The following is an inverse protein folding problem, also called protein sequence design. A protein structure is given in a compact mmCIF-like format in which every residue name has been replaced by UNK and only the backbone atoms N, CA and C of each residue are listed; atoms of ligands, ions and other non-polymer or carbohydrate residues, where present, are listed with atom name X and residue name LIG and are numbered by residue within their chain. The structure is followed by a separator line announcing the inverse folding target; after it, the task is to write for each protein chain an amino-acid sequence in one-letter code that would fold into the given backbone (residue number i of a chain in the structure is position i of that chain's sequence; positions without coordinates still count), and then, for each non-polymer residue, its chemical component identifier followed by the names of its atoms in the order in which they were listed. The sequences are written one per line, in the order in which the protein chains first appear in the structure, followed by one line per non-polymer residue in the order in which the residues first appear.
data_IF_649714684291
#
_entry.id   IF_649714684291
#
_cell.length_a   1.000
_cell.length_b   1.000
_cell.length_c   1.000
_cell.angle_alpha   90.00
_cell.angle_beta   90.00
_cell.angle_gamma   90.00
#
_symmetry.space_group_name_H-M   'P 1'
#
loop_
_entity.id
_entity.type
_entity.pdbx_description
1 polymer ?
#
# COMPACT_ATOMS: atom_id res chain seq x y z
N UNK A 1 -7.51 4.44 -27.43
CA UNK A 1 -6.38 5.83 -26.69
C UNK A 1 -5.57 4.46 -26.14
N UNK A 2 -4.63 4.69 -26.17
CA UNK A 2 -3.48 3.62 -25.48
C UNK A 2 -3.31 3.76 -24.02
N UNK A 3 -3.72 3.26 -23.46
CA UNK A 3 -3.54 2.77 -21.94
C UNK A 3 -2.21 3.06 -21.60
N UNK A 4 -1.86 3.58 -20.79
CA UNK A 4 0.04 4.46 -20.17
C UNK A 4 0.17 3.00 -19.86
N UNK A 5 1.44 2.66 -19.23
CA UNK A 5 2.18 1.37 -18.73
C UNK A 5 1.56 1.38 -17.57
N UNK A 6 1.55 1.98 -16.91
CA UNK A 6 1.36 2.22 -15.06
C UNK A 6 -0.18 1.88 -15.21
N UNK A 7 -1.23 3.10 -15.72
CA UNK A 7 -2.46 2.27 -15.74
C UNK A 7 -2.62 1.26 -16.17
N UNK A 8 -1.85 0.50 -17.27
CA UNK A 8 -2.41 -1.53 -17.45
C UNK A 8 -1.73 -2.00 -16.11
N UNK A 9 -0.83 -1.45 -15.50
CA UNK A 9 -0.77 -2.56 -14.00
C UNK A 9 -1.72 -2.19 -13.43
N UNK A 10 -2.35 -1.19 -12.91
CA UNK A 10 -3.37 -0.73 -11.91
C UNK A 10 -4.62 -1.28 -12.44
N UNK A 11 -5.01 -1.80 -13.53
CA UNK A 11 -5.99 -2.46 -14.09
C UNK A 11 -5.83 -3.77 -13.63
N UNK A 12 -4.88 -4.25 -13.93
CA UNK A 12 -4.54 -5.74 -13.56
C UNK A 12 -4.44 -5.82 -12.14
N UNK A 13 -3.46 -5.18 -11.10
CA UNK A 13 -3.77 -4.97 -9.77
C UNK A 13 -5.05 -5.11 -9.25
N UNK A 14 -6.27 -4.42 -9.65
CA UNK A 14 -7.69 -4.37 -9.34
C UNK A 14 -8.40 -5.86 -9.96
N UNK A 15 -8.11 -6.28 -11.16
CA UNK A 15 -8.75 -7.49 -12.01
C UNK A 15 -8.35 -8.51 -10.91
N UNK A 16 -7.10 -8.57 -9.98
CA UNK A 16 -6.86 -9.51 -9.25
C UNK A 16 -7.21 -9.19 -7.79
N UNK A 17 -7.09 -8.06 -7.22
CA UNK A 17 -7.55 -7.58 -5.99
C UNK A 17 -8.84 -7.86 -5.68
N UNK A 18 -10.03 -7.39 -6.45
CA UNK A 18 -11.37 -7.08 -6.71
C UNK A 18 -11.78 -8.82 -6.44
N UNK A 19 -11.41 -9.83 -6.99
CA UNK A 19 -12.25 -11.01 -6.78
C UNK A 19 -11.54 -11.55 -5.84
N UNK A 20 -10.22 -11.53 -5.17
CA UNK A 20 -9.68 -11.92 -4.24
C UNK A 20 -10.06 -11.16 -2.91
N UNK A 21 -10.73 -10.03 -2.93
CA UNK A 21 -11.18 -9.63 -1.62
C UNK A 21 -13.12 -9.92 -1.30
N UNK A 22 -13.27 -10.20 -3.11
CA UNK A 22 -14.85 -10.98 -2.92
C UNK A 22 -14.70 -12.25 -1.92
N UNK A 23 -13.97 -13.58 -2.99
CA UNK A 23 -13.11 -14.47 -2.12
C UNK A 23 -13.16 -14.77 -0.12
N UNK A 24 -12.24 -13.66 -0.03
CA UNK A 24 -12.17 -13.46 1.15
C UNK A 24 -13.32 -13.14 2.37
N UNK A 25 -14.22 -12.16 1.63
CA UNK A 25 -15.22 -11.45 2.55
C UNK A 25 -16.32 -12.94 2.50
N UNK A 26 -16.29 -13.77 1.81
CA UNK A 26 -17.60 -15.05 1.88
C UNK A 26 -16.76 -16.43 2.02
N UNK A 27 -15.36 -16.02 2.86
CA UNK A 27 -14.95 -17.40 3.74
C UNK A 27 -14.95 -17.21 5.85
N UNK A 28 -15.22 -17.96 6.40
CA UNK A 28 -14.91 -17.50 7.74
C UNK A 28 -13.79 -17.46 7.75
N UNK A 29 -13.32 -15.98 8.90
CA UNK A 29 -11.95 -15.46 9.15
C UNK A 29 -11.32 -15.76 9.84
N UNK A 30 -10.17 -16.45 8.85
CA UNK A 30 -8.68 -17.26 9.34
C UNK A 30 -8.55 -17.32 10.88
N UNK A 31 -8.22 -17.93 11.21
CA UNK A 31 -7.59 -18.11 12.88
C UNK A 31 -6.22 -17.41 12.86
N UNK A 32 -5.64 -17.12 11.92
CA UNK A 32 -4.60 -16.40 11.84
C UNK A 32 -5.33 -14.32 12.43
N UNK A 33 -5.78 -14.03 11.70
CA UNK A 33 -6.37 -12.82 11.33
C UNK A 33 -7.08 -12.46 12.70
N UNK A 34 -7.66 -13.43 13.85
CA UNK A 34 -8.41 -13.39 14.59
C UNK A 34 -7.52 -13.38 15.72
N UNK A 35 -5.71 -14.25 15.64
CA UNK A 35 -4.80 -14.42 16.86
C UNK A 35 -4.18 -13.02 16.68
N UNK A 36 -4.05 -11.95 15.50
CA UNK A 36 -3.78 -10.82 15.14
C UNK A 36 -4.79 -9.87 15.87
N UNK A 37 -5.90 -10.49 16.66
CA UNK A 37 -6.85 -9.18 16.75
C UNK A 37 -7.07 -8.28 15.92
N UNK A 38 -7.33 -8.33 14.77
CA UNK A 38 -8.16 -7.63 13.96
C UNK A 38 -9.15 -7.55 14.03
N UNK A 39 -9.64 -6.23 14.13
CA UNK A 39 -11.77 -6.27 14.09
C UNK A 39 -11.51 -6.92 12.94
N UNK A 40 -12.77 -7.35 12.30
CA UNK A 40 -13.37 -7.62 10.89
C UNK A 40 -13.77 -6.38 10.39
N UNK A 41 -14.23 -5.04 11.58
CA UNK A 41 -14.70 -3.71 10.83
C UNK A 41 -13.14 -3.00 10.60
N UNK A 42 -12.02 -3.34 11.03
CA UNK A 42 -11.03 -2.84 10.28
C UNK A 42 -10.29 -3.62 9.32
N UNK A 43 -10.85 -4.95 8.81
CA UNK A 43 -10.49 -5.58 7.53
C UNK A 43 -11.33 -4.63 6.57
N UNK A 44 -12.72 -4.86 7.21
CA UNK A 44 -14.10 -4.27 5.78
C UNK A 44 -13.57 -3.04 5.31
N UNK A 45 -13.35 -1.81 6.77
CA UNK A 45 -12.38 -0.24 6.01
C UNK A 45 -11.45 -0.63 5.42
N UNK A 46 -10.06 -1.61 5.45
CA UNK A 46 -9.09 -1.36 4.94
C UNK A 46 -9.49 -1.64 3.21
N UNK A 47 -10.34 -3.33 3.38
CA UNK A 47 -10.14 -3.36 2.20
C UNK A 47 -10.98 -2.36 0.93
N UNK A 48 -11.98 -2.25 1.55
CA UNK A 48 -12.59 -1.15 0.53
C UNK A 48 -11.94 -0.08 0.45
N UNK A 49 -10.97 0.56 1.33
CA UNK A 49 -10.26 1.82 1.01
C UNK A 49 -9.41 1.38 0.25
N UNK A 50 -8.70 0.03 0.11
CA UNK A 50 -7.44 -0.76 -0.90
C UNK A 50 -8.55 -0.63 -2.45
N UNK A 51 -9.51 -1.36 -2.33
CA UNK A 51 -10.57 -1.46 -3.62
C UNK A 51 -10.87 0.11 -4.23
N UNK A 52 -11.60 0.85 -3.41
CA UNK A 52 -12.04 2.45 -4.34
C UNK A 52 -10.68 2.98 -4.75
N UNK A 53 -9.41 3.04 -3.98
CA UNK A 53 -7.83 3.37 -4.21
C UNK A 53 -7.30 3.19 -5.93
N UNK A 54 -7.51 1.74 -5.90
CA UNK A 54 -7.24 0.93 -7.26
C UNK A 54 -8.28 1.25 -8.54
N UNK A 55 -9.75 1.07 -7.89
CA UNK A 55 -10.85 1.47 -8.84
C UNK A 55 -10.76 3.16 -9.62
N UNK A 56 -10.32 4.35 -8.57
CA UNK A 56 -9.78 5.60 -9.05
C UNK A 56 -8.70 5.57 -9.91
N UNK A 57 -7.35 4.87 -9.42
CA UNK A 57 -6.36 4.58 -10.07
C UNK A 57 -6.23 4.14 -11.88
N UNK A 58 -7.20 3.37 -11.56
CA UNK A 58 -7.86 2.80 -13.11
C UNK A 58 -8.52 3.62 -13.90
N UNK A 59 -9.36 4.57 -13.71
CA UNK A 59 -9.71 5.63 -14.44
C UNK A 59 -9.54 6.46 -14.88
N UNK A 60 -8.54 7.32 -13.27
CA UNK A 60 -7.72 8.55 -13.64
C UNK A 60 -6.68 8.77 -12.47
N UNK A 61 -5.63 7.93 -13.14
CA UNK A 61 -4.47 7.55 -12.25
C UNK A 61 -3.73 9.16 -11.97
N UNK A 62 -3.73 9.70 -13.07
CA UNK A 62 -2.87 10.93 -13.50
C UNK A 62 -3.54 12.34 -12.60
N UNK A 63 -5.13 12.02 -12.52
CA UNK A 63 -5.77 12.99 -11.50
C UNK A 63 -6.26 13.40 -10.25
N UNK A 64 -6.28 13.88 -9.40
CA UNK A 64 -6.45 13.97 -7.92
C UNK A 64 -8.47 14.24 -8.53
N UNK A 65 -9.02 13.36 -7.45
CA UNK A 65 -10.26 13.61 -7.29
C UNK A 65 -11.03 14.69 -7.36
N UNK A 66 -11.89 15.24 -8.07
CA UNK A 66 -12.76 15.95 -8.10
C UNK A 66 -14.52 15.72 -7.77
N UNK A 67 -14.85 16.31 -6.67
CA UNK A 67 -16.10 16.33 -6.45
C UNK A 67 -17.04 16.75 -7.25
N UNK A 68 -16.45 17.90 -8.15
CA UNK A 68 -17.81 18.73 -8.89
C UNK A 68 -18.12 17.77 -10.31
N UNK A 69 -16.96 16.69 -10.47
CA UNK A 69 -16.98 15.73 -11.60
C UNK A 69 -17.92 14.23 -11.53
N UNK A 70 -18.66 14.01 -12.44
CA UNK A 70 -19.67 12.59 -12.22
C UNK A 70 -18.66 11.67 -12.26
N UNK A 71 -17.94 11.08 -12.37
CA UNK A 71 -16.77 10.10 -11.86
C UNK A 71 -16.56 10.08 -10.18
N UNK A 72 -16.44 11.27 -9.83
CA UNK A 72 -16.49 10.20 -8.48
C UNK A 72 -18.22 10.08 -7.52
N UNK A 73 -18.70 10.36 -8.47
CA UNK A 73 -19.95 10.07 -7.93
C UNK A 73 -20.94 8.86 -8.45
N UNK A 74 -20.09 7.95 -9.66
CA UNK A 74 -19.84 6.86 -9.95
C UNK A 74 -19.12 5.68 -9.58
N UNK A 75 -17.84 6.52 -8.92
CA UNK A 75 -16.97 5.46 -8.23
C UNK A 75 -17.79 5.12 -6.74
N UNK A 76 -18.40 5.81 -6.12
CA UNK A 76 -19.10 6.08 -4.91
C UNK A 76 -20.43 5.51 -5.14
N UNK A 77 -20.83 5.61 -6.53
CA UNK A 77 -22.43 4.58 -6.46
C UNK A 77 -21.71 2.93 -6.47
N UNK A 78 -20.84 3.01 -7.70
CA UNK A 78 -20.79 1.55 -7.73
C UNK A 78 -20.10 0.86 -6.71
N UNK A 79 -19.32 1.28 -5.26
CA UNK A 79 -18.50 0.21 -4.41
C UNK A 79 -19.62 0.64 -3.57
N UNK A 80 -20.38 1.66 -3.52
CA UNK A 80 -21.75 1.25 -2.05
C UNK A 80 -22.60 0.33 -2.64
N UNK A 81 -22.94 0.03 -3.59
CA UNK A 81 -24.28 -0.86 -4.52
C UNK A 81 -22.99 -2.20 -4.23
N UNK A 82 -22.00 -2.43 -4.57
CA UNK A 82 -21.09 -3.57 -4.33
C UNK A 82 -21.16 -4.08 -2.87
N UNK A 83 -20.63 -2.99 -1.87
CA UNK A 83 -20.75 -2.76 -0.68
C UNK A 83 -22.18 -3.54 -0.22
N UNK A 84 -23.05 -3.19 -0.35
CA UNK A 84 -24.58 -3.63 0.18
C UNK A 84 -24.67 -5.39 -0.16
N UNK A 85 -24.57 -5.29 -1.95
CA UNK A 85 -24.06 -6.57 -2.30
C UNK A 85 -23.24 -7.68 -1.47
N UNK A 86 -22.70 -7.15 -1.69
CA UNK A 86 -21.35 -8.29 -0.44
C UNK A 86 -21.92 -8.81 0.85
N UNK A 87 -22.12 -7.65 1.56
CA UNK A 87 -22.91 -8.40 2.77
C UNK A 87 -23.97 -8.87 2.62
N UNK A 88 -25.21 -8.71 1.93
CA UNK A 88 -26.11 -9.41 1.68
C UNK A 88 -25.76 -10.60 1.36
N UNK A 89 -24.79 -10.94 0.46
CA UNK A 89 -24.27 -12.49 -0.03
C UNK A 89 -23.06 -12.73 1.13
N UNK A 90 -22.35 -12.11 2.22
CA UNK A 90 -22.16 -12.80 3.15
C UNK A 90 -23.32 -13.39 4.18
N UNK A 91 -24.30 -12.53 4.34
CA UNK A 91 -25.18 -13.17 4.99
C UNK A 91 -25.96 -14.69 4.95
N UNK A 92 -25.35 -15.33 2.98
CA UNK A 92 -25.34 -16.46 3.13
C UNK A 92 -24.63 -17.55 3.41
N UNK A 93 -23.13 -16.69 4.06
CA UNK A 93 -22.24 -18.15 4.15
C UNK A 93 -22.19 -18.40 5.57
N UNK A 94 -22.20 -19.59 5.76
CA UNK A 94 -22.32 -20.41 7.20
C UNK A 94 -21.15 -19.73 7.76
N UNK A 95 -21.03 -19.40 9.02
CA UNK A 95 -20.43 -18.58 9.73
C UNK A 95 -19.90 -17.23 9.60
N UNK A 96 -20.69 -16.79 8.69
CA UNK A 96 -20.74 -15.43 8.43
C UNK A 96 -22.61 -14.52 8.91
N UNK A 97 -22.05 -13.38 9.52
CA UNK A 97 -23.33 -12.70 9.24
C UNK A 97 -23.54 -11.48 8.68
N UNK A 98 -24.70 -10.98 8.23
CA UNK A 98 -24.46 -9.60 7.30
C UNK A 98 -24.97 -8.64 8.69
N UNK A 99 -24.13 -7.58 8.56
CA UNK A 99 -23.85 -7.05 9.76
C UNK A 99 -23.62 -5.43 8.98
N UNK A 100 -24.91 -4.54 9.27
CA UNK A 100 -24.82 -3.18 8.75
C UNK A 100 -23.54 -2.50 9.50
N UNK A 101 -22.93 -2.55 10.30
CA UNK A 101 -21.55 -2.01 10.71
C UNK A 101 -20.76 -2.49 9.97
N UNK A 102 -20.32 -3.30 9.20
CA UNK A 102 -19.07 -4.03 8.06
C UNK A 102 -19.69 -2.83 7.20
N UNK A 103 -20.65 -2.82 6.47
CA UNK A 103 -21.20 -2.14 5.51
C UNK A 103 -20.84 -0.81 5.96
N UNK A 104 -20.83 -0.07 6.95
CA UNK A 104 -20.77 1.25 7.29
C UNK A 104 -18.67 1.14 7.50
N UNK A 105 -18.12 0.38 7.82
CA UNK A 105 -17.07 0.04 7.77
C UNK A 105 -16.18 0.01 6.47
N UNK A 106 -17.15 -0.63 5.21
CA UNK A 106 -16.75 -0.49 3.70
C UNK A 106 -16.94 1.06 3.41
N UNK A 107 -18.24 1.71 3.44
CA UNK A 107 -18.22 3.27 3.63
C UNK A 107 -17.57 4.15 3.46
N UNK A 108 -16.74 4.12 4.94
CA UNK A 108 -16.22 5.11 5.76
C UNK A 108 -14.74 4.80 4.71
N UNK A 109 -14.16 3.39 4.22
CA UNK A 109 -12.76 2.94 4.15
C UNK A 109 -12.94 3.59 2.00
N UNK A 110 -14.05 3.60 1.34
CA UNK A 110 -14.30 4.28 0.62
C UNK A 110 -14.48 5.93 0.66
N UNK A 111 -14.59 6.17 1.38
CA UNK A 111 -15.11 8.02 1.67
C UNK A 111 -13.21 8.38 2.21
N UNK A 112 -12.17 7.81 2.97
CA UNK A 112 -10.96 7.60 3.33
C UNK A 112 -10.53 7.84 1.76
N UNK A 113 -10.47 6.77 1.02
CA UNK A 113 -9.78 6.72 -0.18
C UNK A 113 -9.85 7.81 -1.03
N UNK A 114 -10.75 7.66 -1.12
CA UNK A 114 -11.61 9.24 -2.05
C UNK A 114 -11.10 10.69 -1.21
N UNK A 115 -11.06 10.68 -0.30
CA UNK A 115 -10.69 12.26 0.51
C UNK A 115 -9.19 11.93 0.56
N UNK A 116 -8.36 11.32 0.32
CA UNK A 116 -7.19 10.76 0.39
C UNK A 116 -6.68 11.50 -0.90
N UNK A 117 -7.23 11.06 -2.25
CA UNK A 117 -7.32 10.93 -3.16
C UNK A 117 -7.51 12.08 -3.68
N UNK A 118 -8.27 13.57 -3.06
CA UNK A 118 -8.25 14.88 -3.12
C UNK A 118 -7.06 15.83 -2.65
N UNK A 119 -6.35 15.31 -1.81
CA UNK A 119 -5.38 15.86 -1.79
C UNK A 119 -4.39 15.48 -2.42
N UNK A 120 -4.18 14.53 -3.16
CA UNK A 120 -2.79 13.74 -3.68
C UNK A 120 -3.23 12.68 -4.59
N UNK A 121 -2.15 13.02 -5.49
CA UNK A 121 -2.56 12.11 -6.54
C UNK A 121 -2.00 10.76 -6.23
N UNK A 122 -2.35 9.82 -6.77
CA UNK A 122 -1.97 8.37 -6.79
C UNK A 122 -0.72 7.79 -6.64
N UNK A 123 0.32 8.55 -6.72
CA UNK A 123 1.68 7.66 -6.20
C UNK A 123 1.73 7.91 -4.85
N UNK A 124 1.50 9.96 -4.92
CA UNK A 124 1.89 9.97 -3.01
C UNK A 124 0.86 9.77 -2.17
N UNK A 125 -0.57 8.94 -2.54
CA UNK A 125 -1.68 8.31 -2.20
C UNK A 125 -1.47 6.83 -1.38
N UNK A 126 -0.58 6.46 -2.53
CA UNK A 126 -0.26 5.00 -2.37
C UNK A 126 0.44 4.89 -1.39
N UNK A 127 2.22 5.27 -1.38
CA UNK A 127 2.54 5.51 -0.90
C UNK A 127 2.58 5.82 0.79
N UNK A 128 1.63 6.76 0.94
CA UNK A 128 1.10 7.02 2.64
C UNK A 128 0.11 5.93 3.10
N UNK A 129 -0.50 5.48 2.17
CA UNK A 129 -1.04 3.58 1.85
C UNK A 129 -0.75 2.82 2.82
N UNK A 130 0.65 2.66 1.68
CA UNK A 130 1.41 1.76 2.19
C UNK A 130 2.19 1.77 3.52
N UNK A 131 2.64 3.11 3.86
CA UNK A 131 3.36 3.02 5.49
C UNK A 131 2.28 2.84 5.96
N UNK A 132 0.94 3.32 6.38
CA UNK A 132 -0.30 3.25 7.00
C UNK A 132 -0.40 1.84 7.46
N UNK A 133 -0.61 0.88 6.31
CA UNK A 133 -0.36 -0.60 6.21
C UNK A 133 0.59 -1.37 7.08
N UNK A 134 2.09 -0.90 6.64
CA UNK A 134 3.13 -1.64 7.18
C UNK A 134 3.27 -1.34 8.88
N UNK A 135 3.02 -0.26 8.67
CA UNK A 135 2.64 0.72 10.39
C UNK A 135 1.67 -0.34 11.26
N UNK A 136 0.57 -0.15 10.55
CA UNK A 136 -0.35 -1.13 11.39
C UNK A 136 -0.28 -2.38 11.69
N UNK A 137 0.37 -2.97 10.79
CA UNK A 137 0.59 -4.75 10.59
C UNK A 137 1.53 -4.86 12.00
N UNK A 138 2.71 -4.12 12.13
CA UNK A 138 4.05 -4.15 12.60
C UNK A 138 3.76 -2.90 14.14
N UNK A 139 3.02 -2.53 14.51
CA UNK A 139 2.70 -2.00 15.44
C UNK A 139 1.15 -2.09 16.47
N UNK A 140 0.13 -2.29 15.84
CA UNK A 140 -1.16 -1.80 15.67
C UNK A 140 -2.11 -3.52 15.97
N UNK A 141 -1.23 -4.71 15.67
CA UNK A 141 -2.08 -5.73 15.76
C UNK A 141 -1.72 -6.51 17.43
N UNK A 142 -2.72 -7.18 17.43
CA UNK A 142 -2.69 -7.70 19.21
C UNK A 142 -0.96 -8.02 19.56
N UNK A 143 -0.81 -9.05 18.47
CA UNK A 143 0.46 -10.17 18.34
C UNK A 143 0.90 -9.42 17.25
N UNK A 144 2.96 -9.68 17.88
CA UNK A 144 3.72 -9.23 17.30
C UNK A 144 3.41 -10.34 15.63
N UNK A 145 4.19 -9.89 14.40
CA UNK A 145 4.17 -10.40 13.77
C UNK A 145 5.30 -12.24 13.52
N UNK A 146 6.17 -11.48 14.64
CA UNK A 146 7.18 -12.77 14.75
C UNK A 146 6.50 -14.19 15.75
N UNK A 147 5.28 -13.83 15.69
CA UNK A 147 4.66 -14.89 16.70
C UNK A 147 3.68 -15.52 15.70
N UNK A 148 3.31 -14.78 15.14
CA UNK A 148 2.19 -14.45 14.07
C UNK A 148 2.60 -15.61 12.57
N UNK A 149 3.54 -15.17 12.38
CA UNK A 149 4.32 -15.82 11.20
C UNK A 149 5.56 -16.40 11.31
N UNK A 150 5.87 -17.69 10.68
CA UNK A 150 6.85 -18.55 10.84
C UNK A 150 7.58 -17.30 10.39
N UNK A 151 9.02 -18.27 11.21
CA UNK A 151 10.52 -16.72 11.06
C UNK A 151 11.15 -16.82 9.08
N UNK A 152 10.74 -17.17 9.05
CA UNK A 152 11.33 -16.76 7.22
C UNK A 152 10.40 -15.64 6.98
N UNK A 153 9.03 -16.45 7.09
CA UNK A 153 8.06 -15.14 6.50
C UNK A 153 7.51 -13.63 6.96
N UNK A 154 8.18 -13.95 8.41
CA UNK A 154 8.56 -12.36 8.99
C UNK A 154 9.52 -11.68 8.18
N UNK A 155 10.75 -12.51 8.07
CA UNK A 155 11.85 -11.30 7.44
C UNK A 155 11.41 -11.17 6.20
N UNK A 156 10.92 -12.11 5.38
CA UNK A 156 10.73 -11.78 4.18
C UNK A 156 9.66 -10.27 4.11
N UNK A 157 8.52 -10.57 4.69
CA UNK A 157 7.78 -9.11 5.14
C UNK A 157 8.67 -8.05 5.43
N UNK A 158 9.65 -7.43 6.43
CA UNK A 158 10.58 -6.66 6.23
C UNK A 158 11.10 -6.44 5.77
N UNK A 159 11.97 -7.62 4.61
CA UNK A 159 12.87 -6.70 3.47
C UNK A 159 11.66 -6.25 2.20
N UNK A 160 10.85 -6.74 1.95
CA UNK A 160 10.32 -6.36 0.80
C UNK A 160 9.10 -5.46 1.08
N UNK A 161 8.85 -5.31 2.43
CA UNK A 161 7.68 -4.40 2.60
C UNK A 161 8.16 -2.50 2.47
N UNK A 162 9.88 -2.32 3.21
CA UNK A 162 10.23 -1.69 3.23
C UNK A 162 11.08 -1.19 1.71
N UNK A 163 11.53 -2.11 0.90
CA UNK A 163 11.77 -2.31 -0.24
C UNK A 163 11.49 -1.68 -0.99
N UNK A 164 10.25 -2.30 -1.23
CA UNK A 164 8.34 -1.46 -1.91
C UNK A 164 8.26 -0.63 -1.61
N UNK A 165 7.84 0.19 -0.31
CA UNK A 165 8.23 1.50 0.24
C UNK A 165 8.93 2.45 -0.15
N UNK A 166 10.48 2.09 0.09
CA UNK A 166 11.46 2.94 -0.77
C UNK A 166 11.18 3.29 -2.48
N UNK A 167 11.13 2.27 -2.82
CA UNK A 167 10.75 2.01 -4.45
C UNK A 167 9.91 3.08 -4.75
N UNK A 168 8.33 2.98 -4.04
CA UNK A 168 7.21 3.91 -4.43
C UNK A 168 7.87 5.27 -3.59
N UNK A 169 8.81 5.35 -2.68
CA UNK A 169 9.17 6.74 -2.42
C UNK A 169 10.39 7.59 -3.61
N UNK A 170 11.09 6.65 -4.02
CA UNK A 170 12.03 7.14 -5.37
C UNK A 170 10.78 7.42 -6.30
N UNK A 171 10.01 6.95 -6.74
CA UNK A 171 9.14 6.99 -7.53
C UNK A 171 8.17 8.61 -7.60
N UNK A 172 7.76 9.04 -6.22
CA UNK A 172 7.82 9.81 -5.75
C UNK A 172 8.54 11.09 -5.75
N UNK A 173 9.96 10.59 -5.46
CA UNK A 173 10.42 12.10 -5.76
C UNK A 173 10.86 11.99 -7.10
N UNK A 174 10.90 11.47 -7.79
CA UNK A 174 11.38 11.97 -9.19
C UNK A 174 9.77 12.15 -10.36
N UNK A 175 8.86 12.46 -9.49
CA UNK A 175 7.52 13.25 -10.00
C UNK A 175 8.20 14.66 -9.29
N UNK A 176 8.63 14.76 -8.20
CA UNK A 176 8.73 16.20 -7.28
C UNK A 176 9.85 16.93 -7.52
N UNK A 177 11.23 16.52 -7.81
CA UNK A 177 12.85 16.54 -7.69
C UNK A 177 13.19 16.22 -8.39
N UNK A 178 13.72 16.91 -9.30
CA UNK A 178 14.44 16.58 -11.00
C UNK A 178 16.00 16.49 -10.21
N UNK A 179 16.58 16.03 -8.96
CA UNK A 179 18.02 15.97 -8.92
C UNK A 179 18.18 14.82 -9.71
N UNK A 180 19.32 15.24 -10.24
CA UNK A 180 20.67 14.51 -10.98
C UNK A 180 20.77 13.17 -10.40
N UNK A 181 20.91 12.02 -10.72
CA UNK A 181 21.92 10.95 -10.23
C UNK A 181 23.07 11.19 -10.67
N UNK A 182 23.93 10.39 -10.07
CA UNK A 182 24.53 9.98 -9.11
C UNK A 182 25.25 10.96 -8.28
N UNK A 183 24.49 12.20 -7.70
CA UNK A 183 25.01 13.12 -6.56
C UNK A 183 24.65 12.41 -5.05
N UNK A 184 25.67 12.95 -4.45
CA UNK A 184 25.52 12.28 -2.88
C UNK A 184 24.21 13.14 -1.96
N UNK A 185 23.49 14.05 -2.57
CA UNK A 185 22.42 14.89 -2.38
C UNK A 185 21.16 13.74 -2.71
N UNK A 186 21.64 13.07 -4.12
CA UNK A 186 20.13 12.48 -4.40
C UNK A 186 19.80 11.57 -3.35
N UNK A 187 21.29 10.61 -2.88
CA UNK A 187 21.37 9.24 -1.94
C UNK A 187 21.06 9.85 -0.56
N UNK A 188 20.89 11.17 0.06
CA UNK A 188 20.35 11.40 1.09
C UNK A 188 19.20 11.68 1.16
N UNK A 189 18.34 11.82 -0.16
CA UNK A 189 17.05 12.31 -0.30
C UNK A 189 16.33 10.75 -0.34
N UNK A 190 16.78 9.56 -0.94
CA UNK A 190 15.85 8.82 -1.62
C UNK A 190 16.02 8.05 -0.37
N UNK A 191 16.79 8.11 1.10
CA UNK A 191 17.14 6.98 1.59
C UNK A 191 16.26 8.27 3.36
N UNK A 192 16.14 9.46 3.63
CA UNK A 192 15.56 10.12 4.33
C UNK A 192 14.19 9.15 4.72
N UNK A 193 13.03 9.06 3.68
CA UNK A 193 11.93 8.73 4.49
C UNK A 193 11.91 7.75 4.97
N UNK A 194 12.38 6.56 3.77
CA UNK A 194 12.29 5.11 4.35
C UNK A 194 13.06 4.90 5.47
N UNK A 195 14.52 5.05 5.46
CA UNK A 195 14.99 4.91 6.76
C UNK A 195 14.39 5.72 8.07
N UNK A 196 13.65 6.99 8.16
CA UNK A 196 13.13 8.17 9.04
C UNK A 196 11.70 7.28 9.36
N UNK A 197 11.23 6.47 8.60
CA UNK A 197 9.98 5.38 8.69
C UNK A 197 10.07 4.63 9.52
N UNK A 198 11.61 3.69 9.16
CA UNK A 198 11.77 2.66 10.10
C UNK A 198 12.23 3.09 11.47
N UNK A 199 12.55 3.50 11.87
CA UNK A 199 13.37 4.54 13.00
C UNK A 199 11.93 5.01 13.77
N UNK A 200 10.78 5.53 13.38
CA UNK A 200 9.68 5.62 13.54
C UNK A 200 8.71 4.44 14.26
N UNK A 201 8.73 3.94 13.12
CA UNK A 201 7.77 2.74 13.46
C UNK A 201 8.57 1.44 14.33
N UNK A 202 9.76 1.64 14.60
CA UNK A 202 10.83 0.72 15.92
C UNK A 202 10.32 1.71 17.27
N UNK A 203 10.80 2.80 17.00
CA UNK A 203 10.68 3.55 18.74
C UNK A 203 9.36 3.59 18.88
N UNK A 204 8.26 3.44 18.56
CA UNK A 204 6.84 3.03 18.26
C UNK A 204 6.51 1.56 19.14
N UNK A 205 7.10 0.46 18.36
CA UNK A 205 7.37 -0.42 19.07
C UNK A 205 7.53 -0.36 20.33
N UNK A 206 9.01 -0.11 20.64
CA UNK A 206 9.68 -0.19 21.90
C UNK A 206 8.64 1.24 22.82
N UNK A 207 7.65 2.36 22.37
CA UNK A 207 7.03 2.90 23.58
C UNK A 207 6.02 2.23 24.14
N UNK A 208 5.31 1.38 22.70
CA UNK A 208 4.21 0.28 22.59
C UNK A 208 4.86 -1.16 23.72
N UNK A 209 5.82 -1.27 24.44
CA UNK A 209 5.94 -2.03 24.87
C UNK A 209 6.27 -3.43 24.18
N UNK A 210 6.30 -3.49 22.54
CA UNK A 210 6.41 -4.85 22.23
C UNK A 210 7.91 -4.85 21.83
N UNK A 211 7.67 -6.16 21.07
CA UNK A 211 9.43 -7.05 21.43
C UNK A 211 10.02 -6.44 20.40
N UNK A 212 11.43 -6.06 21.00
CA UNK A 212 12.05 -5.50 19.82
C UNK A 212 13.49 -6.51 19.72
N UNK A 213 12.73 -6.52 17.95
CA UNK A 213 13.72 -7.52 17.55
C UNK A 213 14.55 -6.90 16.44
N UNK A 214 16.18 -6.59 17.16
CA UNK A 214 17.02 -6.35 15.73
C UNK A 214 17.33 -7.13 14.57
N UNK A 215 16.70 -8.29 14.44
CA UNK A 215 16.84 -9.03 13.27
C UNK A 215 15.93 -8.35 12.33
N UNK A 216 14.43 -8.30 12.65
CA UNK A 216 13.65 -7.41 11.99
C UNK A 216 14.34 -5.23 11.34
N UNK A 217 15.12 -4.99 12.05
CA UNK A 217 15.78 -3.65 11.84
C UNK A 217 16.60 -3.72 10.43
N UNK A 218 17.46 -4.98 10.64
CA UNK A 218 18.62 -5.00 9.89
C UNK A 218 18.30 -5.69 8.30
N UNK A 219 17.46 -6.53 8.53
CA UNK A 219 16.47 -6.92 7.37
C UNK A 219 15.73 -5.73 6.69
N UNK A 220 14.56 -5.13 7.15
CA UNK A 220 14.25 -3.83 6.69
C UNK A 220 15.38 -2.80 5.88
N UNK A 221 16.55 -2.94 6.87
CA UNK A 221 17.84 -1.85 6.06
C UNK A 221 17.93 -2.61 5.05
N UNK A 222 18.23 -3.74 4.96
CA UNK A 222 18.92 -4.40 3.60
C UNK A 222 17.96 -4.31 2.40
N UNK A 223 16.91 -4.14 2.47
CA UNK A 223 15.41 -4.07 1.45
C UNK A 223 16.00 -2.60 1.49
N UNK A 224 15.90 -1.57 2.16
CA UNK A 224 15.89 -0.26 1.95
C UNK A 224 17.13 0.30 1.12
N UNK A 225 18.26 -0.63 1.44
CA UNK A 225 19.68 -0.53 0.97
C UNK A 225 19.84 -0.87 -0.59
N UNK A 226 19.25 -2.50 -0.68
CA UNK A 226 19.21 -2.93 -2.09
C UNK A 226 18.40 -2.06 -3.07
N UNK A 227 17.14 -1.56 -2.76
CA UNK A 227 16.27 -1.10 -3.38
C UNK A 227 17.25 0.50 -4.11
N UNK A 228 17.81 0.60 -2.93
CA UNK A 228 18.62 2.31 -3.72
C UNK A 228 19.81 1.85 -4.20
N UNK A 229 20.62 1.18 -4.08
CA UNK A 229 21.66 0.42 -5.04
C UNK A 229 21.07 -0.01 -6.15
N UNK A 230 20.02 -0.78 -6.33
CA UNK A 230 19.65 -1.52 -7.45
C UNK A 230 19.40 -0.18 -8.57
N UNK A 231 18.66 0.75 -7.59
CA UNK A 231 18.19 2.38 -9.09
C UNK A 231 19.51 2.67 -9.13
N UNK A 232 20.43 3.29 -8.13
CA UNK A 232 21.46 3.90 -8.66
C UNK A 232 22.53 3.22 -9.71
N UNK A 233 22.74 1.86 -9.95
CA UNK A 233 23.25 1.41 -10.81
C UNK A 233 22.62 1.25 -12.00
N UNK A 234 21.05 1.12 -12.50
CA UNK A 234 19.73 1.31 -13.53
C UNK A 234 20.11 2.43 -14.38
N UNK A 235 20.46 3.87 -13.72
CA UNK A 235 20.64 5.04 -13.85
C UNK A 235 21.87 5.46 -14.53
N UNK A 236 23.17 4.74 -13.78
CA UNK A 236 24.63 5.19 -14.18
C UNK A 236 24.23 4.13 -15.94
N UNK A 237 23.84 2.98 -15.26
CA UNK A 237 24.20 2.46 -17.06
C UNK A 237 23.18 2.89 -18.21
N UNK A 238 22.35 3.82 -17.74
CA UNK A 238 21.46 4.22 -18.90
C UNK A 238 22.07 6.15 -19.38
N UNK A 239 22.82 6.53 -17.70
CA UNK A 239 23.82 7.39 -18.52
C UNK A 239 24.83 7.34 -19.41
N UNK A 240 25.39 6.22 -18.96
CA UNK A 240 26.80 5.58 -19.56
C UNK A 240 25.89 5.31 -21.20
N UNK A 241 25.28 4.75 -21.70
CA UNK A 241 24.36 4.08 -22.67
C UNK A 241 23.95 5.33 -23.18
N UNK A 242 23.78 6.54 -22.90
CA UNK A 242 22.62 7.67 -23.52
C UNK A 242 24.39 8.85 -23.98
N UNK A 243 25.42 9.02 -22.93
CA UNK A 243 26.69 9.24 -23.45
C UNK A 243 27.19 7.84 -24.86
N UNK A 244 27.54 7.48 -24.98
CA UNK A 244 27.53 6.53 -25.97
C UNK A 244 26.56 6.60 -27.50
N UNK A 245 25.54 6.32 -27.48
CA UNK A 245 24.62 7.44 -28.47
C UNK A 245 25.15 8.79 -28.94
N UNK A 246 25.77 9.09 -28.28
CA UNK A 246 25.95 10.79 -29.14
C UNK A 246 27.39 11.40 -29.28
N UNK A 247 27.77 9.98 -29.19
CA UNK A 247 29.59 10.02 -29.43
C UNK A 247 29.43 9.37 -31.16
N UNK A 248 28.29 9.18 -31.06
CA UNK A 248 28.60 8.39 -33.09
C UNK A 248 28.03 8.84 -33.47
#
# INVERSE_FOLDING_TARGET
MALFRRQKLIIISLLFYWPTLFVLAHIPIPSMVRKAGVSDKSLHFMAYLVLVFLLWGAINPHRKVNWRKPAVWWVLLVTVCYGIIDELLQGVVVGRSCDIMDFFADLWGVLTGLILLTFFTFWPAFLVVTGIVIFALTNLTRVSLSELLPPAANLAFFLFAYGFFTMLWIQNISLFLPTKTPKLKWLIVVSALPVGFLVAAKLFSVISGRDFRLQDVIVAAIGIVAVVITTYLIEIFHCHRARASTNT
#
